data_IF_304129341478
#
_entry.id   IF_304129341478
#
_cell.length_a   1.000
_cell.length_b   1.000
_cell.length_c   1.000
_cell.angle_alpha   90.00
_cell.angle_beta   90.00
_cell.angle_gamma   90.00
#
_symmetry.space_group_name_H-M   'P 1'
#
loop_
_entity.id
_entity.type
_entity.pdbx_description
1 polymer ?
#
# COMPACT_ATOMS: atom_id res chain seq x y z
N UNK A 1 40.82 -81.30 -5.99
CA UNK A 1 39.23 -80.61 -5.59
C UNK A 1 39.47 -79.98 -4.38
N UNK A 2 39.82 -78.57 -4.09
CA UNK A 2 39.49 -78.11 -3.28
C UNK A 2 38.31 -76.95 -2.80
N UNK A 3 37.29 -77.48 -2.28
CA UNK A 3 36.22 -76.52 -2.02
C UNK A 3 36.26 -77.20 -0.30
N UNK A 4 35.92 -76.19 0.86
CA UNK A 4 35.57 -75.43 2.13
C UNK A 4 35.94 -74.86 3.13
N UNK A 5 36.63 -73.72 3.19
CA UNK A 5 36.74 -73.44 4.11
C UNK A 5 36.19 -71.46 3.91
N UNK A 6 35.56 -70.95 3.94
CA UNK A 6 34.65 -69.51 3.62
C UNK A 6 34.05 -69.10 4.47
N UNK A 7 32.54 -70.37 4.47
CA UNK A 7 31.35 -69.39 4.62
C UNK A 7 31.41 -69.10 6.67
N UNK A 8 32.16 -69.54 6.99
CA UNK A 8 31.52 -69.34 8.78
C UNK A 8 31.91 -67.88 9.63
N UNK A 9 32.57 -67.86 8.56
CA UNK A 9 33.95 -66.11 8.80
C UNK A 9 33.04 -64.82 8.71
N UNK A 10 32.34 -64.94 7.72
CA UNK A 10 31.42 -64.07 7.06
C UNK A 10 30.26 -64.01 7.69
N UNK A 11 29.38 -64.82 8.17
CA UNK A 11 28.28 -64.75 8.85
C UNK A 11 28.27 -64.24 10.12
N UNK A 12 29.99 -64.53 11.13
CA UNK A 12 30.03 -64.15 12.08
C UNK A 12 30.47 -62.74 11.82
N UNK A 13 31.24 -62.12 11.16
CA UNK A 13 31.29 -60.84 11.01
C UNK A 13 30.46 -60.00 10.24
N UNK A 14 29.07 -60.66 9.98
CA UNK A 14 27.78 -59.55 9.30
C UNK A 14 26.94 -59.57 10.95
N UNK A 15 27.03 -60.48 11.53
CA UNK A 15 26.30 -60.61 13.08
C UNK A 15 26.62 -60.00 14.26
N UNK A 16 28.59 -59.04 13.99
CA UNK A 16 28.68 -58.58 15.24
C UNK A 16 28.45 -57.13 14.65
N UNK A 17 28.83 -57.24 13.09
CA UNK A 17 28.22 -55.57 12.77
C UNK A 17 26.87 -55.10 12.71
N UNK A 18 25.91 -56.08 12.47
CA UNK A 18 24.34 -56.12 13.12
C UNK A 18 24.43 -55.27 14.45
N UNK A 19 24.92 -56.06 15.63
CA UNK A 19 25.25 -55.75 16.81
C UNK A 19 25.84 -54.23 17.41
N UNK A 20 26.74 -54.11 16.69
CA UNK A 20 27.51 -53.20 16.36
C UNK A 20 26.37 -51.81 15.94
N UNK A 21 25.80 -51.65 15.04
CA UNK A 21 24.73 -51.17 14.61
C UNK A 21 23.23 -50.97 15.26
N UNK A 22 22.98 -51.60 15.94
CA UNK A 22 22.33 -51.73 17.14
C UNK A 22 22.27 -51.08 18.21
N UNK A 23 23.73 -51.00 18.82
CA UNK A 23 24.24 -50.82 19.80
C UNK A 23 24.44 -49.32 19.78
N UNK A 24 24.65 -48.88 18.36
CA UNK A 24 24.88 -47.73 18.16
C UNK A 24 23.38 -46.82 17.58
N UNK A 25 22.78 -47.23 17.06
CA UNK A 25 21.31 -47.03 16.94
C UNK A 25 20.30 -46.61 18.67
N UNK A 26 20.69 -47.46 19.44
CA UNK A 26 20.19 -47.16 20.52
C UNK A 26 20.42 -45.76 21.36
N UNK A 27 21.36 -45.19 21.34
CA UNK A 27 21.82 -43.78 22.42
C UNK A 27 21.51 -42.54 20.73
N UNK A 28 21.51 -43.25 19.68
CA UNK A 28 21.03 -42.04 18.38
C UNK A 28 19.41 -42.07 18.85
N UNK A 29 19.23 -42.82 19.17
CA UNK A 29 17.54 -42.82 18.90
C UNK A 29 17.41 -42.36 20.37
N UNK A 30 17.80 -42.66 21.44
CA UNK A 30 17.71 -41.87 22.57
C UNK A 30 17.97 -40.56 22.69
N UNK A 31 19.15 -39.98 22.19
CA UNK A 31 19.27 -38.46 21.95
C UNK A 31 18.42 -37.80 20.85
N UNK A 32 17.84 -38.63 19.71
CA UNK A 32 17.12 -38.26 18.81
C UNK A 32 15.39 -37.58 19.20
N UNK A 33 15.72 -38.82 19.87
CA UNK A 33 13.90 -38.62 20.99
C UNK A 33 14.12 -37.92 21.79
N UNK A 34 15.50 -37.30 22.66
CA UNK A 34 15.14 -36.15 23.46
C UNK A 34 15.38 -35.20 22.91
N UNK A 35 15.80 -34.69 22.15
CA UNK A 35 15.66 -33.47 21.16
C UNK A 35 14.35 -33.50 20.76
N UNK A 36 14.04 -34.24 20.31
CA UNK A 36 12.18 -34.20 19.99
C UNK A 36 10.98 -34.27 20.89
N UNK A 37 11.87 -34.27 22.21
CA UNK A 37 10.99 -34.21 23.27
C UNK A 37 11.25 -32.81 24.19
N UNK A 38 12.36 -32.21 23.82
CA UNK A 38 12.70 -30.97 23.91
C UNK A 38 12.06 -29.74 23.04
N UNK A 39 12.51 -29.95 21.77
CA UNK A 39 11.05 -29.16 20.53
C UNK A 39 9.87 -29.59 20.70
N UNK A 40 9.37 -30.82 21.43
CA UNK A 40 7.73 -31.30 21.31
C UNK A 40 7.63 -30.08 23.12
N UNK A 41 8.61 -30.26 24.14
CA UNK A 41 7.88 -29.19 24.92
C UNK A 41 8.11 -27.64 25.26
N UNK A 42 8.67 -27.10 23.78
CA UNK A 42 8.87 -25.93 23.31
C UNK A 42 7.79 -25.74 22.49
N UNK A 43 6.80 -26.74 22.52
CA UNK A 43 5.45 -25.75 21.92
C UNK A 43 4.58 -25.66 23.17
N UNK A 44 5.18 -24.21 22.86
CA UNK A 44 4.20 -23.10 24.00
C UNK A 44 2.73 -23.27 23.85
N UNK A 45 2.00 -23.72 25.18
CA UNK A 45 0.78 -24.21 25.17
C UNK A 45 -0.22 -23.23 24.50
N UNK A 46 -0.94 -23.38 23.48
CA UNK A 46 -2.05 -22.70 22.30
C UNK A 46 -2.61 -21.73 23.10
N UNK A 47 -2.03 -20.30 22.96
CA UNK A 47 -2.51 -19.04 23.50
C UNK A 47 -3.69 -18.88 23.84
N UNK A 48 -4.37 -18.40 24.79
CA UNK A 48 -5.78 -18.90 24.81
C UNK A 48 -6.59 -17.13 24.71
N UNK A 49 -7.79 -17.36 24.67
CA UNK A 49 -8.22 -16.13 24.11
C UNK A 49 -8.07 -15.05 24.90
N UNK A 50 -8.07 -15.26 26.42
CA UNK A 50 -8.02 -14.17 26.85
C UNK A 50 -6.15 -13.95 27.47
N UNK A 51 -5.53 -14.29 26.80
CA UNK A 51 -4.24 -14.13 26.72
C UNK A 51 -3.86 -12.90 26.27
N UNK A 52 -3.11 -11.74 27.07
CA UNK A 52 -3.13 -10.05 26.71
C UNK A 52 -1.77 -10.23 25.75
N UNK A 53 -2.07 -10.14 24.49
CA UNK A 53 -1.18 -9.73 23.29
C UNK A 53 -0.29 -8.35 22.96
N UNK A 54 -1.25 -7.60 23.79
CA UNK A 54 -0.76 -5.64 23.26
C UNK A 54 -1.33 -5.49 24.77
N UNK A 55 -0.59 -4.04 24.72
CA UNK A 55 -0.97 -2.86 25.31
C UNK A 55 -0.80 -2.09 24.77
N UNK A 56 -1.57 -0.94 24.58
CA UNK A 56 -1.63 0.11 23.64
C UNK A 56 -2.44 1.54 24.67
N UNK A 57 -1.72 2.14 24.95
CA UNK A 57 -2.01 3.62 25.85
C UNK A 57 -2.75 3.10 26.87
N UNK A 58 -1.95 1.92 27.68
CA UNK A 58 -2.16 1.02 29.18
C UNK A 58 -3.89 0.27 29.37
N UNK A 59 -3.99 0.44 28.00
CA UNK A 59 -5.22 -0.74 27.60
C UNK A 59 -4.54 -1.63 27.28
N UNK A 60 -5.02 -3.09 27.61
CA UNK A 60 -4.91 -4.32 27.12
C UNK A 60 -5.67 -5.05 26.92
N UNK A 61 -5.43 -5.59 25.32
CA UNK A 61 -5.85 -6.44 24.05
C UNK A 61 -5.91 -7.72 23.95
N UNK A 62 -6.30 -8.71 24.30
CA UNK A 62 -6.29 -10.07 23.87
C UNK A 62 -5.77 -11.18 22.84
N UNK A 63 -5.43 -11.66 22.92
CA UNK A 63 -5.73 -12.95 21.21
C UNK A 63 -7.23 -12.74 21.14
N UNK A 64 -8.37 -12.93 21.48
CA UNK A 64 -9.16 -13.57 21.52
C UNK A 64 -10.39 -11.07 20.75
N UNK A 65 -9.25 -10.26 21.15
CA UNK A 65 -9.17 -9.51 20.29
C UNK A 65 -9.16 -9.19 18.98
N UNK A 66 -7.62 -10.13 18.92
CA UNK A 66 -7.04 -9.88 17.50
C UNK A 66 -7.77 -11.07 16.07
N UNK A 67 -8.11 -11.88 17.11
CA UNK A 67 -9.22 -13.30 16.48
C UNK A 67 -9.97 -12.59 15.68
N UNK A 68 -11.13 -11.64 16.93
CA UNK A 68 -12.00 -10.90 16.17
C UNK A 68 -11.86 -9.98 14.94
N UNK A 69 -10.75 -9.26 14.97
CA UNK A 69 -10.13 -8.41 13.82
C UNK A 69 -10.11 -9.24 12.72
N UNK A 70 -9.32 -10.26 12.61
CA UNK A 70 -8.97 -11.34 12.26
C UNK A 70 -10.40 -12.05 11.32
N UNK A 71 -11.57 -12.60 12.00
CA UNK A 71 -12.93 -12.49 11.99
C UNK A 71 -14.13 -11.88 10.95
N UNK A 72 -13.69 -10.67 10.39
CA UNK A 72 -14.14 -9.72 9.72
C UNK A 72 -14.18 -9.95 8.39
N UNK A 73 -12.63 -10.21 8.18
CA UNK A 73 -12.06 -10.69 6.45
C UNK A 73 -11.46 -11.88 6.38
N UNK A 74 -11.56 -12.57 6.97
CA UNK A 74 -11.07 -14.14 7.48
C UNK A 74 -12.21 -14.97 7.62
N UNK A 75 -12.49 -16.40 7.25
CA UNK A 75 -12.91 -17.73 7.84
C UNK A 75 -12.12 -17.72 8.83
N UNK A 76 -12.87 -18.27 10.51
CA UNK A 76 -11.95 -18.50 11.20
C UNK A 76 -11.24 -19.87 11.19
N UNK A 77 -11.49 -20.46 10.42
CA UNK A 77 -10.70 -21.87 9.97
C UNK A 77 -9.54 -21.32 8.98
N UNK A 78 -9.26 -20.19 8.53
CA UNK A 78 -8.09 -19.92 7.79
C UNK A 78 -6.79 -19.09 8.82
N UNK A 79 -7.55 -19.39 10.16
CA UNK A 79 -6.77 -18.48 10.99
C UNK A 79 -5.27 -19.37 10.69
N UNK A 80 -4.56 -18.40 10.43
CA UNK A 80 -2.84 -18.84 10.62
C UNK A 80 -1.76 -17.68 11.29
N UNK A 81 -0.94 -17.78 11.62
CA UNK A 81 0.00 -16.67 12.18
C UNK A 81 0.51 -15.71 11.65
N UNK A 82 0.28 -15.71 9.79
CA UNK A 82 0.19 -14.71 9.42
C UNK A 82 -1.31 -13.43 9.21
N UNK A 83 -2.21 -14.35 9.08
CA UNK A 83 -3.38 -13.76 9.24
C UNK A 83 -3.66 -13.06 10.73
N UNK A 84 -3.68 -14.03 11.76
CA UNK A 84 -3.66 -12.95 12.70
C UNK A 84 -2.50 -11.50 13.24
N UNK A 85 -0.97 -12.11 12.15
CA UNK A 85 -0.35 -10.89 12.66
C UNK A 85 -0.73 -9.73 12.14
N UNK A 86 -1.47 -9.58 10.79
CA UNK A 86 -2.28 -9.14 10.00
C UNK A 86 -3.19 -8.31 11.00
N UNK A 87 -3.99 -9.36 11.54
CA UNK A 87 -5.04 -8.92 12.28
C UNK A 87 -4.41 -8.16 13.65
N UNK A 88 -3.73 -8.23 14.01
CA UNK A 88 -2.86 -7.62 15.16
C UNK A 88 -2.27 -6.19 14.70
N UNK A 89 -1.92 -6.23 13.48
CA UNK A 89 -1.45 -4.67 13.25
C UNK A 89 -2.81 -3.62 12.77
N UNK A 90 -3.66 -4.29 11.91
CA UNK A 90 -4.75 -3.46 11.87
C UNK A 90 -5.81 -3.45 13.63
N UNK A 91 -5.63 -3.86 13.90
CA UNK A 91 -5.97 -3.52 15.40
C UNK A 91 -4.81 -2.79 16.24
N UNK A 92 -4.10 -2.78 15.99
CA UNK A 92 -2.99 -1.73 16.50
C UNK A 92 -3.48 -0.22 15.79
N UNK A 93 -3.50 -0.21 14.66
CA UNK A 93 -3.57 0.69 13.98
C UNK A 93 -5.00 1.61 14.09
N UNK A 94 -6.56 0.84 14.25
CA UNK A 94 -7.58 1.17 14.77
C UNK A 94 -7.37 1.86 16.07
N UNK A 95 -6.75 1.45 17.20
CA UNK A 95 -7.08 2.02 18.54
C UNK A 95 -5.97 2.44 18.66
N UNK A 96 -5.09 3.19 18.07
CA UNK A 96 -4.36 4.50 17.35
C UNK A 96 -5.13 5.57 16.73
N UNK A 97 -5.58 4.96 15.94
CA UNK A 97 -7.15 5.76 15.22
C UNK A 97 -8.23 6.49 15.90
N UNK A 98 -8.85 5.78 16.76
CA UNK A 98 -9.65 5.94 17.60
C UNK A 98 -9.05 6.89 18.85
N UNK A 99 -7.89 6.42 19.34
CA UNK A 99 -7.18 8.01 20.23
C UNK A 99 -6.99 8.97 19.46
N UNK A 100 -6.47 9.31 18.67
CA UNK A 100 -6.35 10.19 17.76
C UNK A 100 -7.73 11.47 17.17
N UNK A 101 -8.43 10.26 17.17
CA UNK A 101 -9.60 10.97 16.39
C UNK A 101 -10.45 11.83 17.48
N UNK A 102 -10.15 10.97 18.60
CA UNK A 102 -10.90 11.29 19.78
C UNK A 102 -10.16 12.91 20.48
N UNK A 103 -8.97 12.42 20.31
CA UNK A 103 -8.18 14.11 20.96
C UNK A 103 -8.32 15.01 20.32
N UNK A 104 -8.12 14.53 18.73
CA UNK A 104 -8.20 16.00 17.79
C UNK A 104 -9.93 16.47 17.65
N UNK A 105 -11.18 15.72 18.11
CA UNK A 105 -12.11 15.76 18.19
C UNK A 105 -12.73 15.68 16.70
N UNK A 106 -12.04 14.18 15.53
CA UNK A 106 -12.35 14.22 14.50
C UNK A 106 -13.18 13.07 14.27
N UNK A 107 -14.22 12.22 15.21
CA UNK A 107 -14.92 10.93 14.62
C UNK A 107 -15.58 11.50 14.21
N UNK A 108 -15.86 10.37 13.13
CA UNK A 108 -17.15 10.44 11.92
C UNK A 108 -18.27 10.38 12.78
N UNK A 109 -19.30 11.19 12.16
CA UNK A 109 -20.89 11.17 12.91
C UNK A 109 -21.37 9.70 11.84
N UNK A 110 -22.82 9.12 11.88
CA UNK A 110 -22.93 7.64 11.58
C UNK A 110 -23.78 8.49 10.23
N UNK A 111 -23.81 9.59 9.78
CA UNK A 111 -24.51 10.26 8.41
C UNK A 111 -23.17 9.98 7.38
N UNK A 112 -21.87 10.50 7.70
CA UNK A 112 -20.75 10.58 6.87
C UNK A 112 -20.58 9.22 6.56
N UNK A 113 -20.72 7.83 8.11
CA UNK A 113 -19.97 6.69 7.45
C UNK A 113 -21.48 5.93 6.77
N UNK A 114 -22.47 6.29 6.99
CA UNK A 114 -23.78 5.63 6.15
C UNK A 114 -23.66 6.04 4.45
N UNK A 115 -23.35 7.37 4.40
CA UNK A 115 -23.46 7.98 2.88
C UNK A 115 -22.43 7.27 2.17
N UNK A 116 -20.67 6.55 2.73
CA UNK A 116 -19.73 6.52 2.44
C UNK A 116 -19.72 5.06 2.26
N UNK A 117 -20.27 4.32 2.69
CA UNK A 117 -20.59 2.67 2.71
C UNK A 117 -21.36 1.97 1.92
N UNK A 118 -22.18 3.00 1.33
CA UNK A 118 -23.30 2.98 0.33
C UNK A 118 -22.83 3.14 -1.24
N UNK A 119 -21.46 3.76 -1.32
CA UNK A 119 -20.46 4.04 -3.00
C UNK A 119 -19.38 3.30 -2.32
N UNK A 120 -18.57 2.87 -1.46
CA UNK A 120 -17.49 2.73 -1.54
C UNK A 120 -16.99 0.90 -1.74
N UNK A 121 -18.37 0.11 -1.12
CA UNK A 121 -18.51 -1.07 -1.03
C UNK A 121 -17.63 -1.68 0.07
N UNK A 122 -17.03 -0.97 0.89
CA UNK A 122 -16.42 -1.38 2.22
C UNK A 122 -17.15 -1.81 3.45
N UNK A 123 -17.15 -2.67 4.16
CA UNK A 123 -17.98 -2.99 5.22
C UNK A 123 -18.05 -1.59 6.05
N UNK A 124 -18.97 -1.11 7.08
CA UNK A 124 -19.18 -0.26 7.84
C UNK A 124 -18.05 0.31 8.67
N UNK A 125 -17.35 -0.67 9.67
CA UNK A 125 -16.34 -0.52 10.38
C UNK A 125 -14.97 -0.16 9.59
N UNK A 126 -14.69 -0.47 8.58
CA UNK A 126 -13.82 -0.30 7.16
C UNK A 126 -14.03 1.35 6.48
N UNK A 127 -15.34 1.69 6.40
CA UNK A 127 -15.43 2.94 5.80
C UNK A 127 -15.71 3.69 6.99
N UNK A 128 -15.55 4.04 8.65
CA UNK A 128 -15.49 4.56 9.95
C UNK A 128 -13.56 4.88 9.93
N UNK A 129 -13.31 3.73 9.72
CA UNK A 129 -11.39 4.11 9.95
C UNK A 129 -10.65 4.89 8.73
N UNK A 130 -11.68 4.45 7.69
CA UNK A 130 -10.92 4.83 6.14
C UNK A 130 -11.34 6.23 6.66
N UNK A 131 -12.50 7.14 7.21
CA UNK A 131 -12.53 8.47 7.44
C UNK A 131 -12.05 9.10 8.13
N UNK A 132 -11.69 8.29 9.31
CA UNK A 132 -11.17 8.59 10.51
C UNK A 132 -9.39 8.57 9.74
N UNK A 133 -8.87 7.93 9.28
CA UNK A 133 -7.83 7.60 8.57
C UNK A 133 -7.67 9.29 7.55
N UNK A 134 -8.62 9.81 6.73
CA UNK A 134 -8.69 10.64 5.95
C UNK A 134 -8.67 12.25 7.01
N UNK A 135 -9.34 12.08 7.40
CA UNK A 135 -9.80 13.62 8.57
C UNK A 135 -8.27 13.82 9.62
N UNK A 136 -7.90 12.44 9.87
CA UNK A 136 -6.06 12.69 10.45
C UNK A 136 -4.81 12.86 9.49
N UNK A 137 -4.60 12.64 7.83
CA UNK A 137 -3.85 12.74 7.25
C UNK A 137 -4.02 14.08 7.05
N UNK A 138 -5.22 14.65 6.87
CA UNK A 138 -5.64 16.30 6.21
C UNK A 138 -5.33 17.06 7.83
N UNK A 139 -5.14 16.57 9.21
CA UNK A 139 -5.09 17.39 10.16
C UNK A 139 -3.51 17.40 10.22
N UNK A 140 -2.89 16.28 10.24
CA UNK A 140 -1.63 15.64 11.13
C UNK A 140 -0.16 15.36 9.99
N UNK A 141 -0.91 14.75 8.65
CA UNK A 141 0.29 14.83 7.44
C UNK A 141 1.05 15.99 6.82
N UNK A 142 1.73 15.72 6.12
CA UNK A 142 2.29 16.42 5.18
C UNK A 142 1.07 16.43 4.14
N UNK A 143 0.54 17.20 3.18
CA UNK A 143 -0.49 16.92 2.22
C UNK A 143 -0.50 17.68 1.24
N UNK A 144 -1.01 17.61 -0.27
CA UNK A 144 -1.81 18.70 -1.13
C UNK A 144 -2.82 17.74 -1.74
N UNK A 145 -3.98 18.65 -1.74
CA UNK A 145 -4.64 18.42 -3.19
C UNK A 145 -4.49 18.87 -4.12
N UNK A 146 -4.73 18.01 -5.06
CA UNK A 146 -4.43 18.82 -6.50
C UNK A 146 -5.31 18.41 -7.74
N UNK A 147 -6.04 19.27 -8.45
CA UNK A 147 -6.01 18.53 -9.84
C UNK A 147 -4.99 18.61 -10.70
N UNK A 148 -4.77 17.73 -11.63
CA UNK A 148 -3.58 17.70 -12.48
C UNK A 148 -4.46 17.24 -13.97
N UNK A 149 -3.49 18.23 -14.93
CA UNK A 149 -4.42 17.78 -16.08
C UNK A 149 -2.85 17.51 -17.19
N UNK A 150 -2.36 16.41 -17.48
CA UNK A 150 -1.50 15.69 -18.24
C UNK A 150 -1.27 15.36 -19.48
N UNK A 151 -0.26 14.72 -20.57
CA UNK A 151 -0.66 13.64 -21.10
C UNK A 151 0.57 12.80 -20.79
N UNK A 152 0.20 11.18 -21.09
CA UNK A 152 0.91 10.43 -20.91
C UNK A 152 1.89 10.28 -22.60
N UNK A 153 3.01 9.93 -22.69
CA UNK A 153 4.00 8.97 -23.61
C UNK A 153 4.70 8.38 -23.24
N UNK A 154 5.05 7.43 -24.28
CA UNK A 154 6.63 6.66 -23.51
C UNK A 154 7.87 7.70 -23.47
N UNK A 155 8.72 7.53 -22.32
CA UNK A 155 10.05 7.92 -22.47
C UNK A 155 10.52 7.61 -23.31
N UNK A 156 11.71 8.59 -23.76
CA UNK A 156 12.76 8.46 -24.98
C UNK A 156 13.20 6.87 -25.48
N UNK A 157 13.78 6.79 -24.33
CA UNK A 157 14.55 5.50 -23.75
C UNK A 157 13.97 3.80 -24.23
N UNK A 158 12.72 4.19 -23.92
CA UNK A 158 11.44 2.94 -23.93
C UNK A 158 10.89 3.29 -25.64
N UNK A 159 10.91 3.51 -26.31
CA UNK A 159 10.43 3.68 -27.92
C UNK A 159 11.57 2.78 -28.59
N UNK A 160 12.46 2.45 -28.09
CA UNK A 160 13.38 1.62 -29.28
C UNK A 160 12.76 -0.09 -29.61
N UNK A 161 11.86 -0.19 -28.77
CA UNK A 161 11.17 -1.69 -29.24
C UNK A 161 10.29 -1.60 -30.01
N UNK A 162 9.15 -0.11 -30.13
CA UNK A 162 8.13 0.16 -30.73
C UNK A 162 7.98 -0.17 -32.71
N UNK A 163 6.43 -0.15 -33.09
CA UNK A 163 6.38 -0.43 -34.04
C UNK A 163 6.72 1.12 -34.49
N UNK A 164 6.96 1.45 -35.92
CA UNK A 164 7.16 2.40 -36.40
C UNK A 164 5.55 3.43 -36.50
N UNK A 165 4.61 2.40 -36.53
CA UNK A 165 3.46 3.62 -36.54
C UNK A 165 2.93 4.05 -34.86
N UNK A 166 3.43 3.35 -34.33
CA UNK A 166 2.91 3.36 -32.67
C UNK A 166 4.46 4.71 -32.42
N UNK A 167 5.70 4.94 -33.03
CA UNK A 167 6.44 5.93 -33.14
C UNK A 167 6.11 7.44 -33.58
N UNK A 168 5.42 7.06 -34.89
CA UNK A 168 5.00 8.31 -35.41
C UNK A 168 3.62 8.87 -34.33
N UNK A 169 3.11 7.90 -33.80
CA UNK A 169 1.96 8.57 -32.72
C UNK A 169 2.31 9.11 -31.91
N UNK A 170 3.41 8.75 -30.97
CA UNK A 170 4.26 9.61 -30.43
C UNK A 170 4.64 10.48 -30.33
N UNK A 171 5.57 11.10 -31.47
CA UNK A 171 6.00 12.20 -32.16
C UNK A 171 4.68 12.81 -32.29
N UNK A 172 3.30 12.97 -33.23
CA UNK A 172 2.58 13.62 -33.06
C UNK A 172 2.08 13.95 -31.65
N UNK A 173 1.96 13.25 -30.82
CA UNK A 173 1.37 13.60 -29.82
C UNK A 173 2.01 14.07 -28.28
N UNK A 174 3.39 13.99 -28.93
CA UNK A 174 4.44 15.15 -28.33
C UNK A 174 4.11 16.69 -29.30
N UNK A 175 4.45 16.60 -30.47
CA UNK A 175 4.06 17.82 -30.82
C UNK A 175 2.81 18.77 -30.67
N UNK A 176 1.44 17.81 -30.71
CA UNK A 176 0.46 18.68 -30.05
C UNK A 176 0.72 19.22 -28.47
N UNK A 177 1.02 18.16 -27.34
CA UNK A 177 1.01 18.14 -26.01
C UNK A 177 1.69 19.45 -25.39
N UNK A 178 2.29 19.81 -26.20
CA UNK A 178 3.19 21.05 -25.73
C UNK A 178 2.00 22.20 -25.76
N UNK A 179 1.05 22.23 -27.03
CA UNK A 179 0.35 23.56 -26.46
C UNK A 179 -1.07 22.60 -26.24
N UNK A 180 -1.38 21.76 -25.47
CA UNK A 180 -2.21 20.98 -25.05
C UNK A 180 -2.43 21.46 -23.36
N UNK A 181 -1.30 21.37 -23.77
CA UNK A 181 -0.78 21.57 -21.42
C UNK A 181 -0.46 23.43 -21.52
N UNK A 182 -0.24 23.93 -22.57
CA UNK A 182 -0.51 25.33 -22.26
C UNK A 182 -1.91 25.72 -22.46
N UNK A 183 -2.52 25.54 -23.10
CA UNK A 183 -4.10 25.70 -22.53
C UNK A 183 -4.57 24.89 -21.76
N UNK A 184 -4.24 23.64 -21.08
CA UNK A 184 -4.56 23.21 -19.65
C UNK A 184 -4.13 24.44 -18.56
N UNK A 185 -2.86 24.69 -18.44
CA UNK A 185 -2.39 25.62 -17.83
C UNK A 185 -2.96 27.13 -17.61
N UNK A 186 -3.67 27.82 -18.72
CA UNK A 186 -4.11 29.19 -18.94
C UNK A 186 -5.77 29.09 -18.19
N UNK A 187 -6.52 27.51 -18.64
CA UNK A 187 -7.80 27.41 -18.39
C UNK A 187 -7.95 27.14 -16.72
N UNK A 188 -7.14 26.82 -16.00
CA UNK A 188 -6.77 26.20 -15.02
C UNK A 188 -6.64 27.52 -13.95
N UNK A 189 -5.49 28.60 -14.49
CA UNK A 189 -5.53 29.71 -14.03
C UNK A 189 -6.88 30.60 -14.04
N UNK A 190 -7.53 30.88 -15.36
CA UNK A 190 -9.06 31.16 -15.19
C UNK A 190 -9.71 30.87 -14.43
N UNK A 191 -9.78 29.83 -13.53
CA UNK A 191 -10.82 28.62 -12.80
C UNK A 191 -11.57 27.91 -13.40
N UNK A 192 -11.57 27.60 -15.44
CA UNK A 192 -12.14 26.70 -15.66
C UNK A 192 -12.74 25.33 -15.69
N UNK A 193 -13.47 24.45 -15.39
CA UNK A 193 -13.82 23.51 -14.89
C UNK A 193 -12.78 22.26 -15.98
N UNK A 194 -11.67 21.60 -14.94
CA UNK A 194 -11.18 20.43 -15.79
C UNK A 194 -11.46 19.52 -16.76
N UNK A 195 -12.55 19.48 -16.67
CA UNK A 195 -13.28 18.73 -18.02
C UNK A 195 -13.71 19.64 -19.09
N UNK A 196 -14.16 20.64 -18.93
CA UNK A 196 -14.16 21.48 -20.22
C UNK A 196 -12.93 21.76 -20.94
N UNK A 197 -12.20 22.13 -20.19
CA UNK A 197 -10.25 22.16 -20.58
C UNK A 197 -10.21 21.67 -21.25
N UNK A 198 -9.68 19.74 -21.05
CA UNK A 198 -9.80 19.15 -21.64
C UNK A 198 -10.51 18.58 -22.86
N UNK A 199 -11.79 18.77 -22.51
CA UNK A 199 -12.80 18.56 -23.90
C UNK A 199 -12.39 19.72 -24.95
N UNK A 200 -11.96 20.85 -24.78
CA UNK A 200 -11.61 21.69 -25.74
C UNK A 200 -10.39 21.39 -26.54
N UNK A 201 -9.23 20.62 -25.29
CA UNK A 201 -8.17 20.27 -25.82
C UNK A 201 -8.28 19.52 -27.03
N UNK A 202 -9.13 18.14 -27.06
CA UNK A 202 -9.73 17.32 -27.84
C UNK A 202 -10.06 17.63 -29.32
N UNK A 203 -11.33 18.70 -28.62
CA UNK A 203 -11.39 19.40 -30.16
C UNK A 203 -10.35 20.04 -30.89
N UNK A 204 -9.25 20.50 -30.52
CA UNK A 204 -8.26 20.78 -31.13
C UNK A 204 -7.37 19.86 -31.92
N UNK A 205 -7.17 18.48 -30.79
CA UNK A 205 -5.71 17.75 -31.15
C UNK A 205 -6.43 16.36 -30.70
N UNK A 206 -7.02 16.13 -31.64
CA UNK A 206 -7.69 14.57 -31.31
C UNK A 206 -6.79 13.34 -31.20
N UNK A 207 -5.43 13.33 -31.63
CA UNK A 207 -4.38 12.55 -31.63
C UNK A 207 -4.21 12.46 -29.96
N UNK A 208 -4.73 13.44 -29.29
CA UNK A 208 -4.16 13.36 -27.98
C UNK A 208 -5.45 12.10 -27.05
N UNK A 209 -6.37 12.17 -27.54
CA UNK A 209 -7.56 11.27 -26.78
C UNK A 209 -7.36 9.93 -26.10
N UNK A 210 -6.13 9.30 -26.49
CA UNK A 210 -5.73 8.03 -25.51
C UNK A 210 -4.29 8.37 -25.15
N UNK A 211 -4.11 9.44 -24.43
CA UNK A 211 -2.72 10.35 -23.90
C UNK A 211 -3.14 11.27 -22.87
N UNK A 212 -4.31 12.06 -23.37
CA UNK A 212 -4.35 13.10 -22.22
C UNK A 212 -5.26 12.68 -21.14
N UNK A 213 -4.76 12.71 -19.53
CA UNK A 213 -5.26 12.59 -18.51
C UNK A 213 -5.65 13.34 -17.82
N UNK A 214 -6.50 13.53 -16.56
CA UNK A 214 -7.42 14.43 -15.81
C UNK A 214 -6.95 13.58 -14.28
N UNK A 215 -6.55 14.10 -13.33
CA UNK A 215 -5.63 12.98 -12.11
C UNK A 215 -5.16 11.92 -12.59
N UNK A 216 -4.66 11.67 -13.30
CA UNK A 216 -4.29 10.20 -13.75
C UNK A 216 -5.24 9.48 -14.64
N UNK A 217 -6.21 9.76 -14.67
CA UNK A 217 -7.26 8.56 -15.33
C UNK A 217 -6.91 9.75 -16.74
N UNK A 218 -7.13 8.41 -17.85
CA UNK A 218 -6.76 8.57 -19.10
C UNK A 218 -8.30 9.30 -19.75
N UNK A 219 -8.68 10.48 -20.21
CA UNK A 219 -9.84 11.10 -20.17
C UNK A 219 -11.19 10.39 -21.03
N UNK A 220 -10.63 9.62 -21.69
CA UNK A 220 -11.36 9.14 -22.91
C UNK A 220 -11.94 7.77 -22.19
N UNK A 221 -11.29 7.18 -21.31
CA UNK A 221 -11.76 5.96 -20.40
C UNK A 221 -12.76 6.02 -19.66
N UNK A 222 -13.14 7.40 -19.31
CA UNK A 222 -13.98 8.08 -18.10
C UNK A 222 -15.51 7.61 -19.33
N UNK A 223 -16.79 6.68 -19.19
CA UNK A 223 -17.61 7.08 -20.01
C UNK A 223 -18.54 7.73 -19.15
N UNK A 224 -19.34 7.82 -18.16
CA UNK A 224 -20.15 8.64 -17.77
C UNK A 224 -19.77 10.03 -17.25
N UNK A 225 -20.99 10.98 -17.46
CA UNK A 225 -20.95 12.38 -16.73
C UNK A 225 -20.35 12.22 -15.29
N UNK A 226 -20.87 11.32 -14.66
CA UNK A 226 -20.08 11.13 -13.06
C UNK A 226 -18.91 10.29 -12.79
N UNK A 227 -18.18 9.89 -13.98
CA UNK A 227 -16.68 9.41 -13.96
C UNK A 227 -16.09 10.47 -14.33
N UNK A 228 -16.41 11.47 -14.97
CA UNK A 228 -14.99 13.03 -15.21
C UNK A 228 -15.70 13.73 -14.25
N UNK A 229 -16.79 13.55 -13.45
CA UNK A 229 -17.32 14.83 -12.29
C UNK A 229 -16.00 14.31 -11.10
N UNK A 230 -16.47 12.74 -11.33
CA UNK A 230 -15.56 12.12 -9.79
C UNK A 230 -13.96 12.27 -10.36
N UNK A 231 -13.57 12.10 -11.35
CA UNK A 231 -12.19 12.29 -11.98
C UNK A 231 -11.49 13.83 -11.90
N UNK A 232 -12.44 15.04 -11.65
CA UNK A 232 -11.80 16.29 -11.72
C UNK A 232 -12.02 16.84 -10.41
N UNK A 233 -12.50 16.30 -9.43
CA UNK A 233 -12.22 16.50 -8.01
C UNK A 233 -10.59 16.43 -7.31
N UNK A 234 -10.02 17.41 -6.80
CA UNK A 234 -8.79 17.54 -6.36
C UNK A 234 -8.57 15.84 -5.81
N UNK A 235 -7.51 15.40 -5.98
CA UNK A 235 -6.79 14.32 -5.12
C UNK A 235 -6.04 14.54 -4.34
N UNK A 236 -5.90 13.71 -3.06
CA UNK A 236 -4.88 14.20 -1.99
C UNK A 236 -3.68 13.19 -1.95
N UNK A 237 -2.87 13.91 -2.22
CA UNK A 237 -1.33 12.98 -2.08
C UNK A 237 -0.94 13.58 -0.83
N UNK A 238 0.10 12.77 0.00
CA UNK A 238 1.14 12.34 0.61
C UNK A 238 2.45 12.91 0.43
N UNK A 239 3.25 13.42 0.79
CA UNK A 239 4.81 13.79 0.83
C UNK A 239 5.58 12.19 0.09
N UNK A 240 5.60 11.25 1.29
CA UNK A 240 6.46 10.14 0.63
C UNK A 240 5.40 8.87 0.35
N UNK A 241 4.33 9.33 0.17
CA UNK A 241 3.46 7.92 -0.54
C UNK A 241 2.50 8.68 -2.11
N UNK A 242 3.21 9.50 -2.31
CA UNK A 242 2.52 10.14 -3.90
C UNK A 242 3.49 9.21 -4.55
N UNK A 243 2.22 8.59 -6.07
CA UNK A 243 3.28 8.03 -6.75
C UNK A 243 3.68 9.10 -8.13
N UNK A 244 4.21 9.99 -7.30
CA UNK A 244 5.01 11.03 -8.28
C UNK A 244 6.47 10.41 -8.23
N UNK A 245 6.97 10.79 -9.35
CA UNK A 245 8.34 10.76 -9.15
C UNK A 245 8.92 11.66 -8.38
N UNK A 246 10.48 11.48 -8.02
CA UNK A 246 11.23 12.41 -7.44
C UNK A 246 10.98 13.47 -7.15
N UNK A 247 11.35 14.45 -8.57
CA UNK A 247 11.49 15.74 -9.17
C UNK A 247 10.27 16.42 -9.04
N UNK A 248 9.50 15.66 -9.69
CA UNK A 248 7.72 15.99 -9.50
C UNK A 248 7.36 16.18 -7.76
N UNK A 249 7.52 15.54 -7.18
CA UNK A 249 7.25 15.42 -5.57
C UNK A 249 7.73 16.22 -5.06
N UNK A 250 9.29 16.41 -5.31
CA UNK A 250 9.56 18.34 -4.85
C UNK A 250 9.54 19.43 -4.85
N UNK A 251 8.43 19.38 -6.04
CA UNK A 251 8.65 20.21 -6.80
C UNK A 251 7.28 21.16 -6.21
N UNK A 252 6.24 19.94 -6.37
CA UNK A 252 4.84 20.05 -5.90
C UNK A 252 4.92 20.78 -4.49
N UNK A 253 5.52 19.77 -3.52
CA UNK A 253 5.46 20.00 -2.34
C UNK A 253 6.64 21.08 -1.46
N UNK A 254 6.93 21.33 -2.82
CA UNK A 254 8.09 22.82 -2.32
C UNK A 254 7.43 23.88 -1.88
N UNK A 255 8.47 24.52 -0.54
CA UNK A 255 8.02 25.88 0.41
C UNK A 255 7.68 26.76 -0.37
N UNK A 256 8.09 27.13 -1.75
CA UNK A 256 7.72 28.15 -2.25
C UNK A 256 6.37 28.23 -3.34
N UNK A 257 5.92 26.87 -3.46
CA UNK A 257 4.01 26.25 -3.41
C UNK A 257 3.43 26.28 -2.63
N UNK A 258 2.37 27.62 -3.14
CA UNK A 258 1.17 27.68 -2.15
C UNK A 258 0.10 27.19 -2.36
N UNK A 259 -1.17 27.32 -1.70
CA UNK A 259 -2.40 26.89 -2.44
C UNK A 259 -2.81 28.30 -3.77
N UNK A 260 -3.54 27.44 -4.84
CA UNK A 260 -3.89 28.35 -5.71
C UNK A 260 -2.88 28.60 -6.84
N UNK A 261 -1.58 27.93 -6.45
CA UNK A 261 -0.67 27.73 -7.69
C UNK A 261 -0.30 27.05 -8.77
N UNK A 262 -0.60 27.04 -9.91
CA UNK A 262 0.00 26.14 -10.83
C UNK A 262 0.89 25.82 -11.22
N UNK A 263 1.51 24.53 -11.11
CA UNK A 263 2.80 23.93 -11.49
C UNK A 263 2.92 23.42 -12.14
N UNK A 264 3.57 23.81 -13.65
CA UNK A 264 3.91 22.63 -14.86
C UNK A 264 5.17 21.79 -14.64
N UNK A 265 5.12 20.22 -14.79
CA UNK A 265 6.53 19.00 -14.57
C UNK A 265 6.35 19.16 -16.32
N UNK A 266 7.32 19.14 -16.77
CA UNK A 266 8.09 18.81 -18.11
C UNK A 266 7.69 17.14 -18.31
N UNK A 267 8.68 16.75 -19.23
CA UNK A 267 8.96 14.92 -19.03
C UNK A 267 10.13 14.41 -18.32
N UNK A 268 9.59 13.22 -17.88
CA UNK A 268 10.65 12.83 -16.83
C UNK A 268 11.34 11.52 -16.96
N UNK A 269 11.92 10.50 -16.27
CA UNK A 269 12.16 9.76 -16.93
C UNK A 269 11.08 8.33 -17.00
N UNK A 270 9.85 8.77 -16.12
CA UNK A 270 8.49 7.56 -16.27
C UNK A 270 7.76 8.68 -16.90
N UNK A 271 7.55 9.52 -17.65
CA UNK A 271 6.77 10.09 -18.86
C UNK A 271 7.49 11.04 -19.92
N UNK A 272 7.46 10.77 -20.53
CA UNK A 272 7.87 11.51 -22.17
C UNK A 272 7.09 13.01 -22.21
N UNK A 273 5.55 13.09 -22.01
CA UNK A 273 4.87 14.18 -21.67
C UNK A 273 5.07 14.81 -20.56
N UNK A 274 4.10 15.51 -20.46
CA UNK A 274 4.00 17.21 -19.49
C UNK A 274 2.41 17.28 -19.16
N UNK A 275 2.58 17.85 -17.81
CA UNK A 275 1.55 17.37 -16.64
C UNK A 275 1.72 19.11 -16.32
N UNK A 276 -0.02 19.50 -16.05
CA UNK A 276 0.36 20.90 -14.99
C UNK A 276 -1.12 20.43 -14.28
N UNK A 277 0.29 20.72 -13.13
CA UNK A 277 -1.41 20.76 -11.47
C UNK A 277 -1.99 22.16 -11.08
N UNK A 278 -2.95 22.26 -10.47
CA UNK A 278 -3.48 23.32 -9.35
C UNK A 278 -3.10 22.36 -8.10
N UNK A 279 -2.32 23.32 -7.31
CA UNK A 279 -2.74 23.33 -5.86
C UNK A 279 -4.20 23.67 -5.13
N UNK A 280 -5.24 22.76 -5.33
CA UNK A 280 -6.29 23.44 -4.54
C UNK A 280 -6.29 23.11 -2.55
N UNK A 281 -5.53 22.94 -2.20
CA UNK A 281 -5.16 23.03 -1.20
C UNK A 281 -3.70 22.08 -0.63
N UNK A 282 -2.89 22.93 0.33
CA UNK A 282 -1.93 22.42 1.21
C UNK A 282 -1.87 22.51 2.35
N UNK A 283 -1.41 21.84 3.13
CA UNK A 283 -1.44 21.45 4.55
C UNK A 283 -0.25 21.04 5.74
N UNK A 284 0.29 21.80 6.30
CA UNK A 284 1.52 20.96 6.95
C UNK A 284 2.94 21.23 6.13
N UNK A 285 3.06 22.59 6.02
CA UNK A 285 4.04 22.96 5.11
C UNK A 285 5.41 22.64 5.35
N UNK A 286 5.78 22.78 6.95
CA UNK A 286 6.79 22.25 7.78
C UNK A 286 7.03 20.61 8.11
N UNK A 287 5.85 20.03 7.58
CA UNK A 287 5.93 18.85 7.97
C UNK A 287 6.84 18.37 6.78
N UNK A 288 7.24 16.96 7.22
CA UNK A 288 8.17 15.53 6.66
C UNK A 288 7.62 14.40 6.59
N UNK A 289 6.59 14.23 6.69
CA UNK A 289 6.44 12.69 7.60
C UNK A 289 4.83 12.75 6.61
N UNK A 290 4.84 11.35 6.41
CA UNK A 290 3.53 10.61 5.80
C UNK A 290 2.48 9.88 6.63
N UNK A 291 1.45 9.70 6.11
CA UNK A 291 0.19 8.75 7.21
C UNK A 291 1.26 7.89 7.63
N UNK A 292 2.20 6.85 7.07
CA UNK A 292 2.71 5.19 7.70
C UNK A 292 3.91 5.81 8.48
N UNK A 293 4.38 6.88 8.39
CA UNK A 293 5.60 8.05 9.24
C UNK A 293 5.07 7.91 10.51
N UNK A 294 4.07 9.06 10.22
CA UNK A 294 2.85 9.18 11.47
C UNK A 294 2.94 8.04 11.78
N UNK A 295 2.08 7.03 11.80
CA UNK A 295 1.45 5.81 12.20
C UNK A 295 2.60 5.11 13.21
N UNK A 296 3.80 4.84 12.48
CA UNK A 296 4.88 4.55 13.09
C UNK A 296 5.33 5.08 14.41
N UNK A 297 5.63 6.13 14.41
CA UNK A 297 5.90 7.20 15.68
C UNK A 297 4.62 6.80 16.78
N UNK A 298 3.36 6.94 16.36
CA UNK A 298 2.32 6.71 17.34
C UNK A 298 2.48 5.14 17.81
N UNK A 299 2.89 4.23 17.09
CA UNK A 299 2.96 2.93 17.39
C UNK A 299 4.43 2.75 18.67
N UNK A 300 5.40 3.36 18.21
CA UNK A 300 6.50 3.46 19.19
C UNK A 300 6.21 4.19 20.55
N UNK A 301 5.57 5.02 20.29
CA UNK A 301 4.65 5.93 21.26
C UNK A 301 3.95 5.64 22.46
N UNK A 302 2.71 4.19 21.64
CA UNK A 302 1.22 4.13 22.56
C UNK A 302 1.55 2.61 22.80
N UNK A 303 2.37 2.36 21.89
CA UNK A 303 2.28 0.52 21.86
C UNK A 303 3.64 -0.01 23.63
N UNK A 304 3.25 -0.38 24.66
CA UNK A 304 3.64 -0.80 25.18
C UNK A 304 4.22 -2.32 25.18
N UNK A 305 3.56 -3.11 25.32
CA UNK A 305 3.37 -4.18 25.02
C UNK A 305 3.35 -5.29 23.69
N UNK A 306 4.04 -5.92 23.08
CA UNK A 306 3.75 -6.52 22.01
C UNK A 306 4.21 -8.20 21.97
N UNK A 307 3.42 -9.11 22.40
CA UNK A 307 3.75 -10.64 22.22
C UNK A 307 3.63 -11.14 20.97
N UNK A 308 4.86 -12.04 21.00
CA UNK A 308 4.75 -12.27 19.22
C UNK A 308 3.38 -13.43 19.21
N UNK A 309 3.26 -14.10 18.20
CA UNK A 309 2.73 -14.70 17.58
C UNK A 309 2.98 -15.70 16.92
#
# INVERSE_FOLDING_TARGET
MFAQNFTSSRRRVISVLILIILLAAIPLTIFLASQKQEIRQQASEPLSDSTVMLTINNQNFSLGDIKKVASEQYDPSSFNTQVLKIAQDNLIERKILDLKAKEAGLVPVEEEISALTGTTGLSREETRYDLIRQKLIRSEVRYIRIISIGYWVPPSDQREDYAQADIQKIENQIADGGAAISQAEQGLRAGEHPVRIIESILQKSAILSDALALNGYIFNALKTDSDKQTASEPSLYEYADSNFDAATRDKLFSPDVSEGDIVRIGPTSDSGGESVFKIAEKKNESGTESYKTWLNRQKDLLVNIKTPL
#
